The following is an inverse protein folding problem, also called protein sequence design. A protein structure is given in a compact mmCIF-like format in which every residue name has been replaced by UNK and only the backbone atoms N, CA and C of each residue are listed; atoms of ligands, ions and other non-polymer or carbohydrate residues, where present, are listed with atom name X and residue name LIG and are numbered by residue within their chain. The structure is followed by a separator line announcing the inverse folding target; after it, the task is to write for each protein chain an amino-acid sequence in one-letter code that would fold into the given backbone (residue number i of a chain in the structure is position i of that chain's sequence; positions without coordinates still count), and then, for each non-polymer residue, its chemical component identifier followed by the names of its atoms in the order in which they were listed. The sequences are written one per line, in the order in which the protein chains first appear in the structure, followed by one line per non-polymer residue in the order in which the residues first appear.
data_IF_460134427205
#
_entry.id   IF_460134427205
#
_cell.length_a   1.000
_cell.length_b   1.000
_cell.length_c   1.000
_cell.angle_alpha   90.00
_cell.angle_beta   90.00
_cell.angle_gamma   90.00
#
_symmetry.space_group_name_H-M   'P 1'
#
loop_
_entity.id
_entity.type
_entity.pdbx_description
1 polymer ?
#
# COMPACT_ATOMS: atom_id res chain seq x y z
N UNK A 1 14.96 -5.54 17.22
CA UNK A 1 16.00 -4.95 16.77
C UNK A 1 17.27 -5.81 16.77
N UNK A 2 17.28 -6.34 14.90
CA UNK A 2 18.24 -7.39 14.63
C UNK A 2 19.66 -7.29 15.18
N UNK A 3 19.84 -8.05 16.46
CA UNK A 3 21.49 -7.79 16.42
C UNK A 3 22.36 -7.69 15.63
N UNK A 4 22.43 -8.91 14.87
CA UNK A 4 23.21 -9.50 13.79
C UNK A 4 24.42 -8.11 13.36
N UNK A 5 23.88 -6.59 12.49
CA UNK A 5 25.00 -5.73 12.37
C UNK A 5 25.64 -5.72 13.28
N UNK A 6 25.07 -5.36 14.70
CA UNK A 6 26.08 -5.12 16.07
C UNK A 6 26.65 -6.53 16.27
N UNK A 7 26.94 -7.15 16.13
CA UNK A 7 27.50 -8.64 16.48
C UNK A 7 28.22 -8.68 15.27
N UNK A 8 28.48 -8.53 13.65
CA UNK A 8 29.28 -8.35 13.07
C UNK A 8 29.69 -7.36 13.31
N UNK A 9 29.71 -5.92 13.71
CA UNK A 9 30.47 -4.43 13.79
C UNK A 9 31.29 -5.54 15.28
N UNK A 10 30.79 -5.94 16.17
CA UNK A 10 31.73 -6.70 17.34
C UNK A 10 32.45 -7.13 17.16
N UNK A 11 32.90 -8.40 16.10
CA UNK A 11 33.27 -9.28 15.65
C UNK A 11 34.38 -8.39 14.78
N UNK A 12 34.10 -7.37 13.79
CA UNK A 12 35.39 -6.28 12.91
C UNK A 12 36.10 -5.95 14.10
N UNK A 13 35.55 -5.22 14.95
CA UNK A 13 36.67 -4.39 16.08
C UNK A 13 37.33 -5.55 16.47
N UNK A 14 37.03 -6.74 17.23
CA UNK A 14 37.69 -7.92 17.81
C UNK A 14 39.00 -8.58 16.43
N UNK A 15 38.55 -8.46 15.57
CA UNK A 15 39.40 -8.56 14.92
C UNK A 15 40.54 -7.98 13.92
N UNK A 16 40.08 -6.22 14.28
CA UNK A 16 41.01 -5.29 14.29
C UNK A 16 42.32 -5.59 15.40
N UNK A 17 41.56 -5.52 16.21
CA UNK A 17 42.16 -5.51 17.55
C UNK A 17 43.33 -6.34 17.65
N UNK A 18 43.06 -7.84 17.08
CA UNK A 18 43.78 -8.72 17.05
C UNK A 18 45.02 -8.36 16.04
N UNK A 19 44.61 -7.92 14.92
CA UNK A 19 45.50 -7.07 13.83
C UNK A 19 46.73 -6.77 14.35
N UNK A 20 45.95 -5.61 14.83
CA UNK A 20 47.22 -4.37 15.72
C UNK A 20 47.71 -5.19 16.42
N UNK A 21 47.42 -6.21 17.60
CA UNK A 21 48.53 -6.75 18.71
C UNK A 21 49.43 -7.58 17.71
N UNK A 22 48.94 -8.32 16.32
CA UNK A 22 49.89 -9.24 16.12
C UNK A 22 50.80 -8.21 14.92
N UNK A 23 50.56 -7.32 14.62
CA UNK A 23 51.56 -5.98 13.74
C UNK A 23 52.59 -5.72 14.64
N UNK A 24 52.20 -5.50 15.76
CA UNK A 24 52.72 -4.75 16.85
C UNK A 24 54.57 -5.60 17.32
N UNK A 25 53.67 -7.21 17.32
CA UNK A 25 54.69 -7.79 18.35
C UNK A 25 55.66 -8.56 17.27
N UNK A 26 54.85 -8.72 16.05
CA UNK A 26 55.68 -9.26 14.82
C UNK A 26 56.76 -8.53 13.60
N UNK A 27 55.98 -7.14 13.64
CA UNK A 27 56.24 -6.74 12.38
C UNK A 27 57.86 -5.85 12.90
N UNK A 28 57.34 -5.30 14.36
CA UNK A 28 58.57 -4.21 14.77
C UNK A 28 59.50 -5.02 15.81
N UNK A 29 59.21 -6.03 15.78
CA UNK A 29 60.71 -7.22 16.16
C UNK A 29 61.64 -7.33 15.31
N UNK A 30 60.99 -7.57 13.82
CA UNK A 30 61.83 -8.25 12.78
C UNK A 30 62.32 -7.56 11.93
N UNK A 31 61.32 -6.71 11.13
CA UNK A 31 61.32 -6.29 9.67
C UNK A 31 61.36 -4.59 9.81
N UNK A 32 61.73 -3.98 10.66
CA UNK A 32 62.42 -2.69 10.58
C UNK A 32 60.84 -1.14 10.42
N UNK A 33 61.73 -0.01 10.83
CA UNK A 33 60.83 0.93 10.67
C UNK A 33 59.86 0.76 9.36
N UNK A 34 59.91 1.20 8.35
CA UNK A 34 59.11 1.09 7.23
C UNK A 34 58.25 0.16 6.75
N UNK A 35 58.25 -1.19 7.27
CA UNK A 35 57.69 -1.77 7.05
C UNK A 35 56.01 -1.88 8.50
N UNK A 36 56.31 -1.02 9.60
CA UNK A 36 55.54 -0.65 10.28
C UNK A 36 54.73 0.53 10.23
N UNK A 37 55.49 1.41 9.23
CA UNK A 37 54.72 2.46 8.87
C UNK A 37 53.65 1.91 7.76
N UNK A 38 53.79 1.24 6.89
CA UNK A 38 53.05 0.27 5.65
C UNK A 38 52.15 -0.12 6.11
N UNK A 39 52.24 -1.09 7.10
CA UNK A 39 51.36 -1.83 8.38
C UNK A 39 49.67 -1.01 8.80
N UNK A 40 50.43 0.07 9.58
CA UNK A 40 49.88 1.24 9.83
C UNK A 40 48.77 2.36 9.42
N UNK A 41 49.16 2.32 8.14
CA UNK A 41 48.82 3.06 7.14
C UNK A 41 47.56 2.38 6.43
N UNK A 42 47.55 0.85 6.15
CA UNK A 42 46.56 -0.16 5.86
C UNK A 42 45.52 -0.15 6.72
N UNK A 43 46.14 -0.43 7.79
CA UNK A 43 44.96 -0.44 9.39
C UNK A 43 43.93 0.60 9.36
N UNK A 44 44.64 1.80 8.98
CA UNK A 44 43.84 3.26 8.92
C UNK A 44 42.93 3.51 7.81
N UNK A 45 43.12 3.04 6.75
CA UNK A 45 42.59 2.78 5.73
C UNK A 45 40.92 2.16 5.78
N UNK A 46 41.54 0.88 6.78
CA UNK A 46 39.98 -0.10 7.28
C UNK A 46 39.44 0.31 7.89
N UNK A 47 40.18 0.99 8.54
CA UNK A 47 39.40 1.66 9.88
C UNK A 47 38.04 2.78 9.42
N UNK A 48 38.70 3.78 8.52
CA UNK A 48 37.76 4.81 7.78
C UNK A 48 36.56 3.83 7.23
N UNK A 49 36.88 3.06 6.15
CA UNK A 49 36.13 2.06 5.40
C UNK A 49 34.40 1.95 6.76
N UNK A 50 35.32 0.95 7.20
CA UNK A 50 34.48 0.63 8.10
C UNK A 50 33.47 1.34 9.21
N UNK A 51 34.08 2.55 9.25
CA UNK A 51 33.38 3.32 10.09
C UNK A 51 32.34 4.83 9.35
N UNK A 52 32.53 4.41 7.86
CA UNK A 52 31.40 4.81 6.71
C UNK A 52 30.57 3.82 6.41
N UNK A 53 31.05 2.38 6.78
CA UNK A 53 29.61 1.27 6.46
C UNK A 53 28.91 1.69 7.29
N UNK A 54 29.29 2.12 8.72
CA UNK A 54 28.24 1.87 9.79
C UNK A 54 27.37 3.01 10.04
N UNK A 55 27.71 3.91 9.13
CA UNK A 55 27.19 5.23 9.62
C UNK A 55 26.10 5.48 8.31
N UNK A 56 26.61 4.86 7.22
CA UNK A 56 25.57 5.08 6.13
C UNK A 56 24.14 3.78 6.34
N UNK A 57 24.81 2.67 7.02
CA UNK A 57 23.52 1.55 7.93
C UNK A 57 22.35 2.04 8.30
N UNK A 58 22.88 2.91 9.32
CA UNK A 58 21.62 3.85 10.06
C UNK A 58 20.97 4.17 9.85
N UNK A 59 21.74 5.18 8.45
CA UNK A 59 20.78 6.29 7.72
C UNK A 59 19.75 5.73 7.35
N UNK A 60 20.04 4.72 6.84
CA UNK A 60 19.33 3.95 5.50
C UNK A 60 17.95 2.99 6.26
N UNK A 61 18.55 2.59 7.67
CA UNK A 61 17.35 2.00 8.10
C UNK A 61 16.22 3.20 8.59
N UNK A 62 16.85 4.35 9.67
CA UNK A 62 15.72 5.03 9.86
C UNK A 62 15.17 5.63 8.75
N UNK A 63 14.99 5.82 7.49
CA UNK A 63 14.79 6.17 6.13
C UNK A 63 13.88 5.17 5.85
N UNK A 64 14.16 4.25 5.89
CA UNK A 64 12.94 2.77 5.24
C UNK A 64 11.82 2.98 6.78
N UNK A 65 12.64 3.06 7.97
CA UNK A 65 10.70 3.03 9.01
C UNK A 65 10.45 4.10 8.82
N UNK A 66 11.10 5.12 8.52
CA UNK A 66 9.80 6.66 8.23
C UNK A 66 8.97 6.20 7.11
N UNK A 67 9.82 5.73 5.79
CA UNK A 67 9.11 5.50 4.74
C UNK A 67 7.40 4.48 4.56
N UNK A 68 8.32 3.26 5.80
CA UNK A 68 7.59 1.96 5.71
C UNK A 68 5.93 2.54 7.04
N UNK A 69 6.24 3.81 8.00
CA UNK A 69 5.45 4.03 8.57
C UNK A 69 4.08 5.45 7.49
N UNK A 70 5.34 6.14 7.16
CA UNK A 70 4.07 7.07 5.90
C UNK A 70 3.00 6.12 5.47
N UNK A 71 3.66 5.05 4.51
CA UNK A 71 2.75 3.98 3.97
C UNK A 71 1.86 3.68 4.28
N UNK A 72 1.71 2.93 5.79
CA UNK A 72 1.07 2.07 6.87
C UNK A 72 -0.02 3.25 7.08
N UNK A 73 0.52 4.53 7.41
CA UNK A 73 -0.63 5.44 7.60
C UNK A 73 -1.35 5.71 6.66
N UNK A 74 -0.96 6.14 5.16
CA UNK A 74 -1.98 6.16 4.01
C UNK A 74 -2.38 5.06 3.71
N UNK A 75 -2.17 4.03 3.71
CA UNK A 75 -2.81 2.59 3.79
C UNK A 75 -4.10 2.56 4.72
N UNK A 76 -4.12 3.63 5.56
CA UNK A 76 -4.97 3.07 6.93
C UNK A 76 -6.01 4.39 6.55
N UNK A 77 -5.76 5.17 6.09
CA UNK A 77 -6.48 6.37 5.25
C UNK A 77 -6.84 5.85 5.01
N UNK A 78 -6.39 5.83 3.16
CA UNK A 78 -7.56 4.75 2.08
C UNK A 78 -8.41 3.84 2.69
N UNK A 79 -8.12 3.21 3.46
CA UNK A 79 -9.43 2.04 4.18
C UNK A 79 -10.33 3.04 4.85
N UNK A 80 -10.12 3.52 5.61
CA UNK A 80 -10.73 4.62 6.20
C UNK A 80 -12.29 5.39 5.66
N UNK A 81 -11.53 5.91 4.48
CA UNK A 81 -12.07 6.60 3.49
C UNK A 81 -12.97 5.79 2.50
N UNK A 82 -12.34 4.83 2.07
CA UNK A 82 -13.28 3.62 1.45
C UNK A 82 -14.50 3.01 2.58
N UNK A 83 -14.12 3.04 3.47
CA UNK A 83 -15.39 2.46 4.32
C UNK A 83 -16.36 3.45 4.36
N UNK A 84 -15.87 4.59 4.61
CA UNK A 84 -16.44 6.17 5.13
C UNK A 84 -17.63 6.14 4.12
N UNK A 85 -16.75 5.71 3.00
CA UNK A 85 -17.92 6.20 1.49
C UNK A 85 -18.82 5.44 1.02
N UNK A 86 -18.57 3.92 1.66
CA UNK A 86 -19.48 2.88 2.07
C UNK A 86 -20.78 3.19 2.60
N UNK A 87 -20.21 3.37 3.77
CA UNK A 87 -20.97 3.83 4.88
C UNK A 87 -22.19 5.11 4.53
N UNK A 88 -21.58 6.19 4.07
CA UNK A 88 -22.60 7.01 3.60
C UNK A 88 -23.35 7.20 2.83
N UNK A 89 -22.90 6.20 1.58
CA UNK A 89 -23.48 5.90 0.18
C UNK A 89 -24.37 4.66 0.48
N UNK A 90 -24.78 4.18 1.93
CA UNK A 90 -25.66 2.99 2.41
C UNK A 90 -26.65 4.26 3.05
N UNK A 91 -26.23 5.07 3.95
CA UNK A 91 -27.31 5.78 4.63
C UNK A 91 -27.87 6.75 3.92
N UNK A 92 -27.49 7.14 2.42
CA UNK A 92 -28.18 7.95 1.35
C UNK A 92 -29.64 7.51 1.20
N UNK A 93 -30.84 8.16 1.39
CA UNK A 93 -31.79 7.69 0.77
C UNK A 93 -32.36 7.51 -0.40
N UNK A 94 -31.26 7.40 -0.86
CA UNK A 94 -31.29 7.29 -2.85
C UNK A 94 -29.99 6.05 -3.22
N UNK A 95 -31.34 5.18 -4.05
CA UNK A 95 -31.13 3.82 -4.24
C UNK A 95 -29.93 3.98 -5.53
N UNK A 96 -28.55 4.15 -5.50
CA UNK A 96 -27.52 3.73 -6.41
C UNK A 96 -27.18 2.21 -6.75
N UNK A 97 -26.68 2.10 -8.25
CA UNK A 97 -26.72 1.15 -8.74
C UNK A 97 -26.04 1.09 -9.78
N UNK A 98 -24.62 0.20 -10.12
CA UNK A 98 -23.48 0.48 -11.16
C UNK A 98 -23.53 -0.64 -11.47
N UNK A 99 -23.84 -0.79 -13.03
CA UNK A 99 -23.54 -2.17 -14.16
C UNK A 99 -22.47 -1.99 -15.45
N UNK A 100 -22.48 -3.33 -15.81
CA UNK A 100 -20.79 -3.93 -16.58
C UNK A 100 -21.46 -3.29 -18.09
N UNK A 101 -20.73 -3.72 -19.16
CA UNK A 101 -21.25 -3.55 -20.39
C UNK A 101 -21.96 -4.89 -20.65
N UNK A 102 -22.34 -6.28 -20.32
CA UNK A 102 -23.23 -6.88 -20.39
C UNK A 102 -24.43 -6.72 -19.67
N UNK A 103 -24.85 -4.99 -19.43
CA UNK A 103 -26.13 -5.10 -18.45
C UNK A 103 -25.47 -5.41 -17.12
N UNK A 104 -25.12 -6.37 -16.44
CA UNK A 104 -25.52 -7.07 -15.71
C UNK A 104 -24.64 -5.81 -14.41
N UNK A 105 -25.57 -6.06 -13.00
CA UNK A 105 -25.57 -5.23 -12.11
C UNK A 105 -24.33 -5.93 -11.13
N UNK A 106 -22.95 -5.15 -10.91
CA UNK A 106 -21.91 -5.41 -10.53
C UNK A 106 -21.93 -4.79 -9.04
N UNK A 107 -22.78 -3.14 -8.92
CA UNK A 107 -22.60 -2.77 -7.46
C UNK A 107 -24.12 -2.32 -6.86
N UNK A 108 -24.57 -1.91 -6.07
CA UNK A 108 -25.55 -1.53 -5.40
C UNK A 108 -25.43 -1.41 -4.18
N UNK A 109 -25.79 -0.10 -3.51
CA UNK A 109 -26.15 0.79 -2.04
C UNK A 109 -27.38 0.02 -1.34
N UNK A 110 -27.33 -0.52 -0.23
CA UNK A 110 -28.53 -0.86 0.93
C UNK A 110 -29.91 -0.32 0.49
N UNK A 111 -29.99 0.76 0.00
CA UNK A 111 -30.96 1.29 -0.39
C UNK A 111 -31.92 0.96 -1.67
N UNK A 112 -31.14 0.97 -2.76
CA UNK A 112 -31.62 -0.14 -3.56
C UNK A 112 -31.59 -1.37 -3.57
N UNK A 113 -31.27 -2.26 -3.16
CA UNK A 113 -31.47 -3.34 -2.66
C UNK A 113 -32.77 -3.97 -1.37
N UNK A 114 -33.10 -2.62 -0.82
CA UNK A 114 -34.51 -2.54 0.34
C UNK A 114 -35.54 -2.18 -1.30
N UNK A 115 -34.99 -1.14 -2.15
CA UNK A 115 -36.64 -1.14 -3.19
C UNK A 115 -36.56 -1.63 -3.91
N UNK A 116 -35.86 -2.79 -4.40
CA UNK A 116 -36.04 -3.79 -5.01
C UNK A 116 -36.09 -5.35 -4.27
N UNK A 117 -35.94 -5.14 -3.34
CA UNK A 117 -36.36 -5.90 -2.48
C UNK A 117 -35.90 -7.58 -2.88
N UNK A 118 -34.46 -7.39 -3.69
CA UNK A 118 -34.16 -8.62 -4.36
C UNK A 118 -32.63 -8.79 -4.37
N UNK A 119 -31.45 -9.84 -4.79
CA UNK A 119 -30.52 -9.88 -4.42
C UNK A 119 -30.16 -9.07 -5.77
N UNK A 120 -29.76 -8.04 -6.00
CA UNK A 120 -29.29 -7.06 -7.07
C UNK A 120 -28.37 -7.64 -8.07
N UNK A 121 -27.26 -8.10 -7.28
CA UNK A 121 -25.85 -7.99 -7.70
C UNK A 121 -25.80 -9.58 -8.46
N UNK A 122 -24.71 -9.32 -9.67
CA UNK A 122 -24.59 -10.19 -10.80
C UNK A 122 -26.10 -10.62 -11.33
N UNK A 123 -27.38 -10.00 -11.40
CA UNK A 123 -28.74 -9.95 -12.38
C UNK A 123 -28.48 -9.38 -13.59
N UNK A 124 -28.61 -9.37 -14.36
CA UNK A 124 -29.17 -8.67 -15.52
C UNK A 124 -29.96 -7.72 -14.93
N UNK A 125 -30.03 -6.09 -15.76
CA UNK A 125 -31.01 -5.04 -15.50
C UNK A 125 -32.26 -5.64 -15.80
N UNK A 126 -32.90 -6.31 -16.71
CA UNK A 126 -33.91 -6.43 -17.67
C UNK A 126 -34.72 -7.95 -16.72
N UNK A 127 -33.65 -8.75 -16.29
CA UNK A 127 -34.25 -9.56 -15.38
C UNK A 127 -35.28 -8.95 -13.95
N UNK A 128 -34.37 -7.73 -13.44
CA UNK A 128 -34.58 -7.22 -12.12
C UNK A 128 -35.77 -6.03 -12.42
N UNK A 129 -36.29 -5.61 -13.43
CA UNK A 129 -37.36 -4.72 -14.51
C UNK A 129 -37.33 -4.53 -15.40
N UNK A 130 -38.59 -5.20 -16.25
CA UNK A 130 -38.24 -5.14 -18.15
C UNK A 130 -38.48 -3.80 -18.18
N UNK A 131 -39.01 -2.68 -17.88
CA UNK A 131 -38.88 -1.20 -18.10
C UNK A 131 -37.50 -0.58 -18.26
N UNK A 132 -36.89 -1.21 -16.71
CA UNK A 132 -35.63 -0.55 -16.38
C UNK A 132 -34.65 -1.14 -17.54
N UNK A 133 -34.57 -2.24 -18.21
CA UNK A 133 -33.28 -2.85 -19.17
C UNK A 133 -34.11 -1.95 -20.54
N UNK A 134 -35.49 -1.71 -21.04
CA UNK A 134 -35.81 -0.70 -22.63
C UNK A 134 -34.95 0.92 -22.13
N UNK A 135 -35.29 1.26 -20.37
CA UNK A 135 -34.87 2.52 -20.80
C UNK A 135 -33.46 3.01 -20.93
N UNK A 136 -32.74 1.66 -20.36
CA UNK A 136 -31.28 1.65 -20.14
C UNK A 136 -30.71 1.46 -22.16
N UNK A 137 -31.44 0.58 -22.56
CA UNK A 137 -31.13 0.54 -23.93
C UNK A 137 -30.87 1.60 -25.11
N UNK A 138 -32.51 2.17 -24.63
CA UNK A 138 -32.46 3.75 -25.40
C UNK A 138 -31.61 4.95 -25.08
N UNK A 139 -30.80 4.43 -23.42
CA UNK A 139 -30.09 5.47 -22.94
C UNK A 139 -30.84 6.49 -22.44
N UNK A 140 -32.15 6.63 -21.85
CA UNK A 140 -33.01 7.97 -21.22
C UNK A 140 -31.98 7.89 -20.40
N UNK A 141 -31.94 9.36 -20.08
CA UNK A 141 -31.61 9.87 -19.17
C UNK A 141 -31.94 10.21 -17.70
N UNK A 142 -33.26 10.05 -17.45
CA UNK A 142 -34.57 10.37 -16.62
C UNK A 142 -35.73 9.45 -17.07
N UNK A 143 -35.88 8.44 -16.09
CA UNK A 143 -37.62 8.42 -16.49
C UNK A 143 -37.91 7.60 -15.31
N UNK A 144 -38.79 7.45 -15.03
CA UNK A 144 -40.18 7.23 -13.84
C UNK A 144 -40.66 5.32 -13.83
N UNK A 145 -40.16 4.49 -12.66
CA UNK A 145 -40.31 3.24 -12.70
C UNK A 145 -41.00 3.11 -12.01
N UNK A 146 -42.10 1.76 -11.96
CA UNK A 146 -43.08 1.48 -10.56
C UNK A 146 -42.42 -0.02 -10.25
N UNK A 147 -41.69 0.40 -8.92
CA UNK A 147 -41.79 -0.78 -8.20
C UNK A 147 -42.70 -1.04 -7.14
N UNK A 148 -43.14 -2.48 -7.23
CA UNK A 148 -43.92 -3.21 -5.74
C UNK A 148 -45.07 -1.38 -5.54
N UNK A 149 -45.51 -1.12 -6.20
CA UNK A 149 -46.65 -0.03 -6.44
C UNK A 149 -46.02 1.24 -5.96
N UNK A 150 -44.96 1.16 -5.69
CA UNK A 150 -44.10 2.86 -5.45
C UNK A 150 -43.67 3.28 -6.72
N UNK A 151 -43.69 4.81 -7.18
CA UNK A 151 -43.03 5.04 -8.54
C UNK A 151 -41.75 5.76 -7.42
N UNK A 152 -40.59 5.51 -8.60
CA UNK A 152 -39.23 6.17 -8.71
C UNK A 152 -38.76 6.56 -9.78
N UNK A 153 -38.08 7.77 -8.81
CA UNK A 153 -37.73 8.61 -10.13
C UNK A 153 -36.04 8.20 -10.57
N UNK A 154 -35.61 7.53 -11.76
CA UNK A 154 -34.47 7.16 -12.11
C UNK A 154 -33.63 7.88 -12.79
N UNK A 155 -32.13 8.73 -12.57
CA UNK A 155 -31.62 9.13 -13.16
C UNK A 155 -30.33 8.19 -13.77
N UNK A 156 -30.55 8.27 -15.16
CA UNK A 156 -29.05 6.80 -15.64
C UNK A 156 -28.64 7.92 -16.43
N UNK A 157 -27.50 7.52 -15.71
CA UNK A 157 -25.64 8.25 -16.17
C UNK A 157 -25.04 7.08 -17.24
N UNK A 158 -25.14 7.17 -18.33
CA UNK A 158 -24.79 6.24 -19.84
C UNK A 158 -23.42 6.11 -19.52
N UNK A 159 -22.38 7.73 -19.51
CA UNK A 159 -20.98 7.39 -19.44
C UNK A 159 -20.27 6.82 -17.92
N UNK A 160 -21.31 7.04 -17.10
CA UNK A 160 -20.56 6.59 -15.90
C UNK A 160 -21.18 4.83 -15.58
N UNK A 161 -22.04 4.16 -16.54
CA UNK A 161 -23.22 3.11 -16.29
C UNK A 161 -23.67 3.05 -14.76
N UNK A 162 -24.19 4.15 -14.39
CA UNK A 162 -25.06 4.06 -12.98
C UNK A 162 -25.39 4.57 -12.75
N UNK A 163 -26.39 4.70 -12.29
CA UNK A 163 -28.78 4.41 -12.09
C UNK A 163 -28.09 5.25 -10.50
N UNK A 164 -29.30 6.28 -9.86
CA UNK A 164 -29.22 6.66 -8.96
C UNK A 164 -30.98 7.11 -8.94
#
# INVERSE_FOLDING_TARGET
MNKRPLILSILALLLFLGAIAFGVIYIFNTLGLVYFLVYVGILAVFAIVLMTAVLSNQKIHSRIETLQRKFREKNLLEKRLINSEDIALNYLPVGMLIYDDNNQIVWANHYAKECFANVLIDRKLSLVHENLGKSIERREGKFIINVYGKNYDIIHYPKNKALY
#
